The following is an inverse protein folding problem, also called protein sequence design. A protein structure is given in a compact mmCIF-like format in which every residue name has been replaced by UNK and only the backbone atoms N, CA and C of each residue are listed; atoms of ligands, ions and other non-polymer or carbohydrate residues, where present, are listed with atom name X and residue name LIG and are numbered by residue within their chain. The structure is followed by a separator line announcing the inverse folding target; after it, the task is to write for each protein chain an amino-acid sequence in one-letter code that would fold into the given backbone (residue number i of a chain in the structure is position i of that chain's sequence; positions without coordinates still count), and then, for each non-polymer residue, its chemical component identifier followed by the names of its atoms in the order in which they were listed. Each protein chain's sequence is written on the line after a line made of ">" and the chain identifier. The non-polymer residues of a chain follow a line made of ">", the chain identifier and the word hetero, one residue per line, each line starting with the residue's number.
data_IF_975770465130
#
_entry.id   IF_975770465130
#
_cell.length_a   1.000
_cell.length_b   1.000
_cell.length_c   1.000
_cell.angle_alpha   90.00
_cell.angle_beta   90.00
_cell.angle_gamma   90.00
#
_symmetry.space_group_name_H-M   'P 1'
#
loop_
_entity.id
_entity.type
_entity.pdbx_description
1 polymer ?
#
# COMPACT_ATOMS: atom_id res chain seq x y z
N UNK A 1 1.81 10.14 -1.10
CA UNK A 1 1.43 11.03 -0.11
C UNK A 1 -0.07 12.31 -1.02
N UNK A 2 -0.04 12.81 -2.09
CA UNK A 2 -1.04 13.62 -3.05
C UNK A 2 -2.67 13.01 -2.67
N UNK A 3 -2.46 12.02 -3.44
CA UNK A 3 -3.74 11.02 -3.77
C UNK A 3 -4.51 10.82 -2.24
N UNK A 4 -3.75 10.62 -1.60
CA UNK A 4 -4.98 10.48 0.20
C UNK A 4 -4.85 12.13 0.65
N UNK A 5 -4.42 13.29 0.20
CA UNK A 5 -4.72 14.27 0.54
C UNK A 5 -5.84 14.93 0.42
N UNK A 6 -5.91 14.63 -0.86
CA UNK A 6 -7.46 14.65 -2.84
C UNK A 6 -8.03 13.91 -1.72
N UNK A 7 -8.33 13.11 -0.96
CA UNK A 7 -9.59 12.07 -0.49
C UNK A 7 -9.86 12.84 0.68
N UNK A 8 -8.99 13.06 1.79
CA UNK A 8 -9.17 13.29 2.95
C UNK A 8 -10.31 14.88 3.08
N UNK A 9 -9.94 16.01 1.79
CA UNK A 9 -10.20 17.14 1.06
C UNK A 9 -12.11 17.07 1.26
N UNK A 10 -12.30 15.80 0.51
CA UNK A 10 -13.97 15.36 -0.44
C UNK A 10 -14.46 14.90 0.10
N UNK A 11 -13.88 13.51 1.49
CA UNK A 11 -14.61 12.56 2.10
C UNK A 11 -14.34 13.05 3.53
N UNK A 12 -15.35 12.86 4.96
CA UNK A 12 -14.84 12.63 6.31
C UNK A 12 -14.67 11.33 6.07
N UNK A 13 -13.52 11.10 6.58
CA UNK A 13 -12.30 9.67 6.52
C UNK A 13 -12.72 9.94 8.57
N UNK A 14 -12.71 8.74 8.94
CA UNK A 14 -12.78 8.27 10.23
C UNK A 14 -10.98 7.39 10.77
N UNK A 15 -11.13 6.75 9.55
CA UNK A 15 -9.38 5.97 9.35
C UNK A 15 -8.63 6.26 8.52
N UNK A 16 -7.55 5.77 8.61
CA UNK A 16 -6.39 5.42 7.52
C UNK A 16 -5.56 4.80 7.47
N UNK A 17 -5.40 3.90 6.53
CA UNK A 17 -4.42 3.29 6.07
C UNK A 17 -3.62 3.06 5.24
N UNK A 18 -1.89 3.12 6.02
CA UNK A 18 -1.54 3.07 4.51
C UNK A 18 -0.51 1.82 4.41
N UNK A 19 -0.88 1.43 3.26
CA UNK A 19 0.02 -0.23 2.44
C UNK A 19 1.17 -0.01 1.85
N UNK A 20 2.33 -0.66 1.68
CA UNK A 20 3.41 -0.68 0.84
C UNK A 20 4.13 -1.71 1.09
N UNK A 21 4.84 -2.35 0.39
CA UNK A 21 5.80 -3.46 0.12
C UNK A 21 6.78 -3.11 0.50
N UNK A 22 7.63 -2.23 0.14
CA UNK A 22 8.75 -1.51 0.47
C UNK A 22 9.08 -0.64 1.23
N UNK A 23 7.86 0.16 2.04
CA UNK A 23 8.13 0.95 2.60
C UNK A 23 9.17 2.14 1.88
N UNK A 24 9.58 2.63 2.90
CA UNK A 24 10.81 3.89 2.46
C UNK A 24 11.89 3.57 1.59
N UNK A 25 12.47 2.63 0.98
CA UNK A 25 13.42 1.78 0.61
C UNK A 25 14.56 2.92 -0.06
N UNK A 26 14.09 3.85 -0.62
CA UNK A 26 15.03 4.70 -0.50
C UNK A 26 15.68 5.26 -0.06
N UNK A 27 15.34 5.83 0.96
CA UNK A 27 15.63 6.12 2.33
C UNK A 27 16.50 5.23 3.48
N UNK A 28 16.11 4.07 3.46
CA UNK A 28 17.03 2.90 4.01
C UNK A 28 18.31 2.44 3.49
N UNK A 29 18.24 3.14 1.77
CA UNK A 29 19.33 2.65 0.93
C UNK A 29 20.07 3.72 1.35
N UNK A 30 20.20 4.84 1.42
CA UNK A 30 20.46 6.59 1.86
C UNK A 30 20.96 6.30 3.34
N UNK A 31 20.74 5.53 3.86
CA UNK A 31 21.07 5.50 5.66
C UNK A 31 22.08 4.63 5.30
N UNK A 32 21.74 3.07 4.84
CA UNK A 32 23.02 2.34 4.73
C UNK A 32 24.14 2.66 4.00
N UNK A 33 23.75 3.42 3.27
CA UNK A 33 25.09 3.82 1.59
C UNK A 33 25.81 4.92 3.06
N UNK A 34 25.15 5.80 3.85
CA UNK A 34 25.92 6.90 4.24
C UNK A 34 26.58 6.54 5.99
N UNK A 35 26.44 5.11 5.90
CA UNK A 35 27.00 4.43 7.35
C UNK A 35 27.75 3.54 6.63
N UNK A 36 27.87 2.85 5.19
CA UNK A 36 28.86 2.29 4.56
C UNK A 36 30.05 3.00 3.81
N UNK A 37 29.93 4.40 4.12
CA UNK A 37 30.80 5.37 3.58
C UNK A 37 31.42 6.03 4.95
N UNK A 38 31.02 6.04 6.09
CA UNK A 38 31.29 6.83 7.08
C UNK A 38 30.82 8.19 6.90
N UNK A 39 30.08 8.66 6.55
CA UNK A 39 28.86 9.81 6.37
C UNK A 39 28.20 9.94 7.50
N UNK A 40 27.95 11.45 7.95
CA UNK A 40 27.20 11.83 8.84
C UNK A 40 25.53 11.49 8.38
N UNK A 41 24.61 11.01 9.49
CA UNK A 41 23.80 10.48 9.12
C UNK A 41 22.31 11.77 9.47
N UNK A 42 21.38 11.81 8.41
CA UNK A 42 20.98 12.96 8.67
C UNK A 42 19.47 12.61 9.30
N UNK A 43 19.44 13.18 10.75
CA UNK A 43 18.46 12.83 12.39
C UNK A 43 17.35 12.81 11.18
N UNK A 44 16.47 13.65 10.11
CA UNK A 44 15.70 14.12 9.79
C UNK A 44 15.41 12.49 8.73
N UNK A 45 16.29 12.03 7.84
CA UNK A 45 15.99 10.90 7.56
C UNK A 45 16.26 10.13 8.22
N UNK A 46 16.43 9.76 8.79
CA UNK A 46 16.55 8.57 10.15
C UNK A 46 15.24 8.47 10.36
N UNK A 47 14.64 9.77 11.14
CA UNK A 47 13.69 9.78 11.37
C UNK A 47 12.03 9.46 10.62
N UNK A 48 12.09 9.75 9.44
CA UNK A 48 11.45 9.31 8.17
C UNK A 48 11.41 8.18 7.38
N UNK A 49 12.47 7.16 7.84
CA UNK A 49 12.65 6.14 7.17
C UNK A 49 12.08 4.68 7.81
N UNK A 50 11.14 5.21 8.70
CA UNK A 50 9.85 4.25 9.63
C UNK A 50 8.77 3.87 8.13
N UNK A 51 8.04 2.60 8.31
CA UNK A 51 7.40 2.77 7.03
C UNK A 51 6.01 3.32 7.83
N UNK A 52 5.78 3.93 9.12
CA UNK A 52 4.64 5.15 9.02
C UNK A 52 4.85 6.08 9.34
N UNK A 53 5.96 6.59 8.63
CA UNK A 53 6.31 8.47 8.33
C UNK A 53 4.89 9.33 6.99
N UNK A 54 4.67 8.29 6.14
CA UNK A 54 3.85 8.28 5.03
C UNK A 54 2.61 8.77 6.05
N UNK A 55 2.03 7.81 6.95
CA UNK A 55 0.89 8.21 7.76
C UNK A 55 1.15 9.25 8.45
N UNK A 56 2.14 9.31 9.50
CA UNK A 56 2.65 10.87 10.24
C UNK A 56 2.61 11.79 9.75
N UNK A 57 3.05 11.81 8.50
CA UNK A 57 3.14 13.54 8.17
C UNK A 57 1.26 13.82 7.42
N UNK A 58 0.68 12.68 7.05
CA UNK A 58 -0.67 12.61 6.10
C UNK A 58 -1.86 13.24 7.69
N UNK A 59 -1.59 12.89 8.88
CA UNK A 59 -2.03 13.31 10.11
C UNK A 59 -1.76 14.35 10.45
N UNK A 60 -0.51 15.07 10.71
CA UNK A 60 0.37 16.11 11.30
C UNK A 60 -0.50 17.17 10.14
N UNK A 61 -0.59 16.76 8.91
CA UNK A 61 -0.69 17.78 7.59
C UNK A 61 -2.09 17.86 8.12
N UNK A 62 -3.11 16.97 8.38
CA UNK A 62 -4.76 17.52 8.22
C UNK A 62 -5.07 17.91 9.61
N UNK A 63 -4.09 18.35 10.55
CA UNK A 63 -4.65 18.68 12.24
C UNK A 63 -5.63 17.81 12.74
N UNK A 64 -5.72 16.79 12.25
CA UNK A 64 -6.50 16.12 13.12
C UNK A 64 -6.22 14.51 13.10
N UNK A 65 -6.21 14.03 14.56
CA UNK A 65 -6.01 12.72 15.42
C UNK A 65 -7.08 11.80 14.58
N UNK A 66 -6.91 11.15 13.45
CA UNK A 66 -7.17 10.27 12.83
C UNK A 66 -7.25 8.73 13.04
N UNK A 67 -7.51 8.09 13.43
CA UNK A 67 -6.79 6.71 13.67
C UNK A 67 -6.30 6.26 12.75
N UNK A 68 -5.23 5.29 12.66
CA UNK A 68 -4.01 5.27 11.73
C UNK A 68 -3.41 4.10 12.03
N UNK A 69 -3.32 3.19 10.73
CA UNK A 69 -2.71 2.14 11.01
C UNK A 69 -1.37 2.17 9.10
N UNK A 70 -0.37 1.21 9.63
CA UNK A 70 0.28 1.13 8.63
C UNK A 70 0.43 -0.60 8.19
N UNK A 71 0.86 -1.01 7.06
CA UNK A 71 0.98 -2.38 6.76
C UNK A 71 1.75 -2.92 5.47
N UNK A 72 2.77 -3.86 5.51
CA UNK A 72 3.37 -4.00 4.89
C UNK A 72 3.33 -5.74 5.03
N UNK A 73 3.47 -6.62 3.78
CA UNK A 73 2.83 -7.94 3.60
C UNK A 73 3.57 -8.65 2.51
N UNK A 74 4.57 -8.05 2.01
CA UNK A 74 5.61 -8.14 0.58
C UNK A 74 4.74 -7.89 -0.40
N UNK A 75 4.57 -9.35 -1.13
CA UNK A 75 3.45 -9.06 -2.75
C UNK A 75 1.80 -8.90 -2.28
N UNK A 76 1.27 -9.28 -1.08
CA UNK A 76 0.09 -9.85 -0.95
C UNK A 76 -0.47 -8.29 -0.34
N UNK A 77 0.36 -7.32 0.10
CA UNK A 77 0.33 -6.06 1.10
C UNK A 77 -1.26 -5.14 0.46
N UNK A 78 -1.37 -5.12 -0.72
CA UNK A 78 -2.76 -4.78 -0.94
C UNK A 78 -3.97 -5.30 -0.59
N UNK A 79 -4.30 -6.23 -0.62
CA UNK A 79 -4.78 -7.72 0.31
C UNK A 79 -5.20 -7.61 1.02
N UNK A 80 -3.90 -7.69 2.22
CA UNK A 80 -3.88 -7.65 3.31
C UNK A 80 -4.06 -6.53 3.95
N UNK A 81 -3.93 -5.38 2.97
CA UNK A 81 -4.67 -4.29 3.63
C UNK A 81 -6.08 -3.86 3.64
N UNK A 82 -7.16 -4.79 2.75
CA UNK A 82 -8.05 -4.44 2.55
C UNK A 82 -8.51 -5.29 3.48
N UNK A 83 -8.01 -6.16 4.43
CA UNK A 83 -8.51 -7.10 5.55
C UNK A 83 -8.27 -6.01 6.38
N UNK A 84 -7.48 -5.68 6.73
CA UNK A 84 -7.04 -4.64 8.09
C UNK A 84 -8.31 -3.47 7.91
N UNK A 85 -8.51 -2.75 6.78
CA UNK A 85 -9.95 -2.01 6.52
C UNK A 85 -10.86 -2.68 7.11
N UNK A 86 -11.24 -3.49 6.38
CA UNK A 86 -12.54 -4.38 6.86
C UNK A 86 -12.61 -4.66 8.49
N UNK A 87 -11.27 -5.02 9.11
CA UNK A 87 -11.07 -4.96 10.64
C UNK A 87 -11.81 -3.10 11.29
N UNK A 88 -11.14 -2.01 10.84
CA UNK A 88 -11.32 -0.97 10.94
C UNK A 88 -12.91 -0.60 11.01
N UNK A 89 -13.53 -0.94 9.67
CA UNK A 89 -15.11 -1.05 9.70
C UNK A 89 -16.04 -1.59 10.56
N UNK A 90 -15.19 -2.94 10.91
CA UNK A 90 -15.96 -3.98 12.08
C UNK A 90 -15.70 -3.42 14.13
N UNK A 91 -14.66 -2.50 13.55
CA UNK A 91 -14.31 -2.11 14.50
C UNK A 91 -15.14 -0.77 15.06
N UNK A 92 -16.08 -0.04 13.95
CA UNK A 92 -17.29 1.20 13.96
C UNK A 92 -16.92 2.19 12.64
N UNK A 93 -15.61 2.44 12.37
CA UNK A 93 -14.87 3.35 11.67
C UNK A 93 -16.08 3.30 10.36
N UNK A 94 -16.97 4.17 10.23
CA UNK A 94 -17.93 4.24 8.61
C UNK A 94 -17.10 4.51 7.63
N UNK A 95 -15.88 5.06 6.97
CA UNK A 95 -14.86 5.33 5.98
C UNK A 95 -14.12 5.39 6.33
N UNK A 96 -12.83 4.33 5.95
CA UNK A 96 -11.82 3.95 5.98
C UNK A 96 -11.03 4.63 4.28
N UNK A 97 -9.37 5.55 4.64
CA UNK A 97 -9.02 5.93 3.58
C UNK A 97 -7.87 4.73 3.66
N UNK A 98 -7.66 4.15 2.47
CA UNK A 98 -6.46 3.72 2.08
C UNK A 98 -5.62 3.76 1.15
N UNK A 99 -4.64 4.21 1.27
CA UNK A 99 -3.02 4.65 0.59
C UNK A 99 -2.31 3.29 0.02
N UNK A 100 -2.30 2.83 -0.86
CA UNK A 100 -1.46 1.69 -1.35
C UNK A 100 -0.73 2.68 -2.25
N UNK A 101 0.99 2.34 -1.39
CA UNK A 101 1.68 2.77 -2.50
C UNK A 101 3.35 2.19 -2.55
N UNK A 102 4.39 2.81 -3.50
CA UNK A 102 5.68 2.06 -2.97
C UNK A 102 6.46 3.44 -3.86
N UNK A 103 7.99 3.56 -3.39
CA UNK A 103 8.71 5.11 -3.97
C UNK A 103 9.23 3.77 -5.48
N UNK A 104 10.24 5.14 -5.45
CA UNK A 104 11.18 4.12 -6.52
C UNK A 104 12.36 3.04 -6.07
N UNK A 105 12.70 2.38 -6.91
CA UNK A 105 13.43 1.36 -6.12
C UNK A 105 14.88 1.47 -6.50
N UNK A 106 15.97 1.60 -5.67
CA UNK A 106 16.81 1.90 -5.97
C UNK A 106 17.77 0.77 -7.35
N UNK A 107 18.55 1.90 -7.93
CA UNK A 107 19.12 0.58 -9.09
C UNK A 107 20.12 -0.53 -8.42
N UNK A 108 20.63 -0.03 -7.74
CA UNK A 108 21.63 -0.75 -6.03
C UNK A 108 21.12 -2.52 -6.44
N UNK A 109 19.67 -2.49 -5.96
CA UNK A 109 18.72 -3.56 -5.67
C UNK A 109 18.49 -4.83 -7.12
N UNK A 110 18.27 -3.98 -8.17
CA UNK A 110 18.06 -4.65 -9.41
C UNK A 110 17.95 -5.98 -9.70
N UNK A 111 19.57 -5.73 -9.32
CA UNK A 111 20.00 -7.51 -9.56
C UNK A 111 19.35 -8.48 -8.82
N UNK A 112 18.86 -8.26 -7.79
CA UNK A 112 18.19 -8.95 -6.57
C UNK A 112 16.94 -9.15 -6.91
N UNK A 113 16.30 -8.47 -7.84
CA UNK A 113 14.70 -8.23 -7.57
C UNK A 113 14.45 -9.78 -8.89
N UNK A 114 13.04 -10.23 -9.03
CA UNK A 114 12.45 -10.71 -9.59
C UNK A 114 12.66 -9.46 -11.65
N UNK A 115 12.53 -10.15 -12.32
CA UNK A 115 13.01 -9.79 -13.48
C UNK A 115 11.39 -8.22 -13.92
N UNK A 116 10.19 -9.17 -13.23
CA UNK A 116 8.83 -8.93 -13.64
C UNK A 116 8.52 -7.39 -12.65
N UNK A 117 9.30 -7.10 -11.53
CA UNK A 117 8.87 -6.56 -10.00
C UNK A 117 9.15 -5.08 -10.59
N UNK A 118 7.90 -4.44 -10.39
CA UNK A 118 7.80 -2.81 -10.41
C UNK A 118 8.98 -2.30 -9.31
N UNK A 119 9.11 -1.20 -10.24
CA UNK A 119 10.41 -0.18 -9.41
C UNK A 119 10.34 1.25 -9.83
N UNK A 120 9.42 1.52 -10.37
CA UNK A 120 8.39 3.00 -10.44
C UNK A 120 7.82 3.35 -9.43
N UNK A 121 7.45 4.58 -9.01
CA UNK A 121 6.75 4.83 -8.09
C UNK A 121 5.24 4.72 -8.52
N UNK A 122 4.68 4.84 -7.47
CA UNK A 122 2.97 5.20 -7.62
C UNK A 122 2.28 5.13 -6.71
N UNK A 123 1.03 5.66 -6.48
CA UNK A 123 0.47 5.41 -5.35
C UNK A 123 -1.51 5.52 -6.16
N UNK A 124 -2.19 4.65 -5.17
CA UNK A 124 -3.64 4.31 -5.58
C UNK A 124 -3.90 4.90 -3.89
N UNK A 125 -5.17 5.64 -4.02
CA UNK A 125 -6.32 6.12 -2.44
C UNK A 125 -7.25 5.22 -2.86
N UNK A 126 -8.02 4.75 -2.37
CA UNK A 126 -9.23 3.77 -1.84
C UNK A 126 -10.07 4.63 -0.42
N UNK A 127 -11.17 5.13 -0.48
CA UNK A 127 -12.04 5.20 0.35
C UNK A 127 -13.01 3.76 0.37
N UNK A 128 -12.86 3.31 1.76
CA UNK A 128 -13.56 2.19 1.68
C UNK A 128 -14.69 2.44 2.52
N UNK A 129 -16.33 1.88 2.51
CA UNK A 129 -17.20 2.07 3.03
C UNK A 129 -17.77 0.35 3.39
N UNK A 130 -18.62 -0.08 4.51
CA UNK A 130 -19.34 -1.44 4.79
C UNK A 130 -20.02 -1.57 3.63
N UNK A 131 -19.79 -3.06 2.39
CA UNK A 131 -21.12 -2.92 1.35
C UNK A 131 -21.10 -4.27 0.95
N UNK A 132 -21.70 -4.54 -0.08
CA UNK A 132 -21.26 -6.18 -0.64
C UNK A 132 -21.70 -6.41 -1.54
N UNK A 133 -21.04 -4.84 -2.63
CA UNK A 133 -20.94 -4.40 -4.16
C UNK A 133 -19.78 -5.46 -4.78
N UNK A 134 -18.68 -5.41 -3.81
CA UNK A 134 -17.78 -6.10 -4.73
C UNK A 134 -17.48 -7.13 -3.14
N UNK A 135 -17.10 -8.58 -3.40
CA UNK A 135 -16.83 -9.64 -2.76
C UNK A 135 -15.09 -10.59 -3.16
N UNK A 136 -14.58 -10.70 -2.22
CA UNK A 136 -12.99 -10.90 -2.39
C UNK A 136 -13.27 -12.57 -1.65
N UNK A 137 -13.07 -13.94 -2.41
CA UNK A 137 -12.35 -15.14 -1.70
C UNK A 137 -11.27 -15.21 -2.16
N UNK A 138 -10.35 -15.46 -1.43
CA UNK A 138 -8.87 -16.69 -1.00
C UNK A 138 -8.83 -18.38 -1.19
N UNK A 139 -7.93 -18.46 -2.68
CA UNK A 139 -7.74 -19.94 -2.72
C UNK A 139 -6.28 -20.11 -2.37
N UNK A 140 -5.78 -21.04 -1.94
CA UNK A 140 -4.10 -21.70 -2.01
C UNK A 140 -4.09 -21.54 -3.17
N UNK A 141 -2.75 -21.20 -3.45
CA UNK A 141 -2.52 -21.10 -4.91
C UNK A 141 -0.73 -21.64 -4.95
N UNK A 142 -0.01 -22.08 -5.76
CA UNK A 142 1.50 -22.17 -5.68
C UNK A 142 1.97 -21.02 -6.06
N UNK A 143 3.16 -20.46 -5.83
CA UNK A 143 3.95 -19.70 -5.89
C UNK A 143 4.14 -19.49 -7.28
N UNK A 144 3.14 -17.94 -7.63
CA UNK A 144 3.56 -17.48 -8.73
C UNK A 144 4.47 -16.39 -9.19
N UNK A 145 4.82 -16.63 -10.66
CA UNK A 145 5.93 -15.28 -11.28
C UNK A 145 5.41 -14.18 -10.47
N UNK A 146 6.01 -12.76 -10.26
CA UNK A 146 6.08 -11.16 -9.95
C UNK A 146 4.92 -11.03 -11.28
N UNK A 147 4.47 -10.15 -10.54
CA UNK A 147 3.58 -9.26 -12.22
C UNK A 147 3.88 -8.38 -12.25
N UNK A 148 3.70 -7.47 -13.44
CA UNK A 148 4.73 -6.01 -14.18
C UNK A 148 3.99 -5.25 -13.59
N UNK A 149 2.67 -5.66 -12.78
CA UNK A 149 1.58 -4.41 -12.18
C UNK A 149 1.20 -4.60 -10.54
N UNK A 150 2.04 -3.65 -9.72
CA UNK A 150 1.55 -4.27 -8.38
C UNK A 150 -0.40 -4.57 -8.87
N UNK A 151 -0.73 -5.28 -7.43
CA UNK A 151 -1.90 -5.88 -7.05
C UNK A 151 -2.90 -4.33 -6.75
N UNK A 152 -2.58 -3.70 -6.60
CA UNK A 152 -3.60 -2.21 -6.50
C UNK A 152 -3.66 -1.88 -7.79
N UNK A 153 -2.59 -1.90 -8.42
CA UNK A 153 -2.96 -0.73 -10.04
C UNK A 153 -4.10 -2.24 -11.07
N UNK A 154 -3.49 -3.44 -10.65
CA UNK A 154 -4.19 -4.67 -11.16
C UNK A 154 -5.52 -4.47 -11.04
N UNK A 155 -5.93 -4.51 -9.54
CA UNK A 155 -7.21 -4.14 -8.77
C UNK A 155 -8.32 -3.05 -9.60
N UNK A 156 -7.14 -1.60 -9.76
CA UNK A 156 -7.89 -0.74 -10.09
C UNK A 156 -8.10 -1.00 -11.91
N UNK A 157 -7.69 -0.97 -12.49
CA UNK A 157 -7.82 -1.26 -14.12
C UNK A 157 -8.84 -2.78 -13.99
N UNK A 158 -9.22 -3.57 -13.07
CA UNK A 158 -10.34 -4.21 -13.62
C UNK A 158 -11.75 -3.51 -12.88
N UNK A 159 -11.45 -2.77 -12.12
CA UNK A 159 -12.52 -1.55 -11.28
C UNK A 159 -12.96 -0.78 -12.54
N UNK A 160 -11.90 0.33 -12.93
CA UNK A 160 -12.29 0.80 -14.11
C UNK A 160 -12.94 -0.10 -15.21
N UNK A 161 -12.63 -0.85 -15.91
CA UNK A 161 -13.00 -1.85 -16.79
C UNK A 161 -14.26 -2.48 -16.35
N UNK A 162 -14.93 -2.53 -14.80
CA UNK A 162 -16.25 -2.95 -14.86
C UNK A 162 -16.23 -4.41 -15.07
N UNK A 163 -14.86 -5.81 -14.80
CA UNK A 163 -15.24 -6.62 -14.61
C UNK A 163 -15.89 -7.47 -13.84
N UNK A 164 -16.47 -8.09 -14.20
CA UNK A 164 -17.45 -8.89 -12.79
C UNK A 164 -16.68 -9.77 -12.27
N UNK A 165 -15.49 -10.54 -12.99
CA UNK A 165 -14.74 -11.01 -12.19
C UNK A 165 -13.35 -11.08 -12.50
N UNK A 166 -12.61 -11.18 -11.91
CA UNK A 166 -11.17 -11.20 -11.75
C UNK A 166 -10.32 -12.06 -10.31
N UNK A 167 -9.16 -12.74 -10.72
CA UNK A 167 -8.21 -12.88 -10.15
C UNK A 167 -6.82 -12.22 -9.76
N UNK A 168 -6.33 -11.86 -8.73
CA UNK A 168 -5.07 -11.63 -8.37
C UNK A 168 -4.55 -12.25 -7.56
N UNK A 169 -2.81 -12.33 -8.35
CA UNK A 169 -2.34 -13.40 -7.64
C UNK A 169 -1.40 -12.76 -6.44
N UNK A 170 -1.21 -13.58 -5.91
CA UNK A 170 -0.50 -13.58 -4.63
C UNK A 170 0.70 -13.92 -4.31
N UNK A 171 1.45 -13.79 -3.03
CA UNK A 171 2.85 -15.16 -3.08
C UNK A 171 2.21 -16.82 -2.96
N UNK A 172 1.17 -16.91 -2.47
CA UNK A 172 0.89 -18.39 -2.10
C UNK A 172 -0.77 -18.43 -1.93
N UNK A 173 -1.54 -17.80 -2.28
CA UNK A 173 -2.49 -17.04 -2.47
C UNK A 173 -2.74 -16.44 -4.04
N UNK A 174 -4.52 -16.80 -4.20
CA UNK A 174 -5.09 -16.09 -5.01
C UNK A 174 -6.54 -15.44 -4.45
N UNK A 175 -6.60 -14.33 -4.80
CA UNK A 175 -7.70 -13.24 -4.29
C UNK A 175 -8.80 -13.44 -5.31
N UNK A 176 -9.97 -14.18 -5.71
CA UNK A 176 -10.94 -13.71 -6.49
C UNK A 176 -11.79 -12.73 -6.16
N UNK A 177 -11.95 -11.87 -7.06
CA UNK A 177 -13.28 -10.95 -6.54
C UNK A 177 -13.98 -11.02 -7.34
N UNK A 178 -15.26 -10.69 -7.20
CA UNK A 178 -16.85 -10.59 -7.92
C UNK A 178 -17.41 -9.23 -7.60
N UNK A 179 -17.79 -8.59 -8.81
CA UNK A 179 -18.97 -7.67 -8.44
C UNK A 179 -20.25 -8.35 -8.25
N UNK A 180 -21.27 -8.07 -7.61
CA UNK A 180 -22.57 -8.42 -7.38
C UNK A 180 -23.56 -7.46 -8.40
#
# INVERSE_FOLDING_TARGET
>A
MSAGWRCLRRHRIDAVLYTSRHGELERNYRILHALATEQALSPTDFALSVHNSAVGNLTIAAQRPIVSSSLSAGRDTFQQGLCEAICLLQAGYQRVLMVDFDGHLPEFYHPYLPPAMPTWPYALALVIEAGEEWRCSTQRAAPGEEAELPQSLQFLRHYLQQSPAFTLTGERLQWQWSRS
#
